data_IF_233900789269
#
_entry.id   IF_233900789269
#
_cell.length_a   1.000
_cell.length_b   1.000
_cell.length_c   1.000
_cell.angle_alpha   90.00
_cell.angle_beta   90.00
_cell.angle_gamma   90.00
#
_symmetry.space_group_name_H-M   'P 1'
#
loop_
_entity.id
_entity.type
_entity.pdbx_description
1 polymer ?
#
# COMPACT_ATOMS: atom_id res chain seq x y z
N UNK A 1 7.90 23.62 7.22
CA UNK A 1 6.62 22.09 6.98
C UNK A 1 5.54 22.47 6.09
N UNK A 2 5.42 21.89 4.90
CA UNK A 2 3.79 21.76 3.57
C UNK A 2 3.17 21.68 4.75
N UNK A 3 2.19 22.17 3.71
CA UNK A 3 0.69 22.22 4.18
C UNK A 3 0.55 20.33 4.42
N UNK A 4 0.60 19.78 3.74
CA UNK A 4 0.86 18.26 3.76
C UNK A 4 1.41 17.58 4.86
N UNK A 5 2.55 18.08 5.23
CA UNK A 5 3.01 17.64 6.37
C UNK A 5 2.35 17.86 7.61
N UNK A 6 1.95 19.45 7.78
CA UNK A 6 0.94 19.82 9.11
C UNK A 6 -0.20 18.84 9.43
N UNK A 7 -0.76 18.61 8.04
CA UNK A 7 -2.21 17.63 8.16
C UNK A 7 -1.75 16.11 8.32
N UNK A 8 -0.61 15.33 7.77
CA UNK A 8 -0.30 14.37 8.49
C UNK A 8 0.50 14.22 10.20
N UNK A 9 1.04 15.26 10.18
CA UNK A 9 0.94 15.39 11.84
C UNK A 9 -0.04 15.73 12.97
N UNK A 10 -1.19 15.95 11.94
CA UNK A 10 -2.57 16.44 12.83
C UNK A 10 -3.01 14.95 13.17
N UNK A 11 -3.33 13.68 11.68
CA UNK A 11 -3.42 13.09 11.77
C UNK A 11 -2.70 12.30 12.78
N UNK A 12 -1.42 11.89 12.88
CA UNK A 12 -0.39 11.29 13.95
C UNK A 12 -0.67 11.24 15.28
N UNK A 13 -1.01 12.89 15.84
CA UNK A 13 -1.80 12.98 16.95
C UNK A 13 -2.88 12.78 17.23
N UNK A 14 -3.59 12.29 16.30
CA UNK A 14 -4.97 11.31 16.45
C UNK A 14 -4.99 9.97 16.75
N UNK A 15 -4.16 9.56 15.84
CA UNK A 15 -4.01 8.13 16.14
C UNK A 15 -3.13 7.89 17.41
N UNK A 16 -2.49 8.99 17.76
CA UNK A 16 -1.64 8.94 19.38
C UNK A 16 -1.12 7.63 19.59
N UNK A 17 -1.14 7.07 20.42
CA UNK A 17 -0.21 5.85 20.83
C UNK A 17 0.24 4.66 19.70
N UNK A 18 -1.11 4.48 18.67
CA UNK A 18 -1.21 3.21 18.03
C UNK A 18 -0.19 3.89 16.64
N UNK A 19 0.18 4.78 16.36
CA UNK A 19 0.95 5.39 15.17
C UNK A 19 1.88 4.64 15.41
N UNK A 20 2.24 4.43 13.68
CA UNK A 20 3.69 4.03 13.76
C UNK A 20 4.32 4.46 12.26
N UNK A 21 3.61 4.74 11.47
CA UNK A 21 3.93 5.34 10.35
C UNK A 21 2.66 5.70 9.32
N UNK A 22 2.81 6.89 8.52
CA UNK A 22 2.18 7.20 7.24
C UNK A 22 2.91 7.64 6.02
N UNK A 23 2.54 7.38 4.74
CA UNK A 23 3.74 8.28 3.90
C UNK A 23 1.94 8.02 2.70
N UNK A 24 2.39 8.78 1.87
CA UNK A 24 1.75 9.46 0.68
C UNK A 24 2.71 9.21 -0.33
N UNK A 25 2.40 8.28 -1.04
CA UNK A 25 3.10 7.96 -2.31
C UNK A 25 2.42 8.23 -3.57
N UNK A 26 2.89 8.81 -4.85
CA UNK A 26 2.65 8.62 -6.01
C UNK A 26 2.42 7.06 -7.12
N UNK A 27 1.88 7.00 -7.82
CA UNK A 27 1.55 5.50 -8.41
C UNK A 27 2.92 4.49 -9.02
N UNK A 28 3.86 6.09 -9.08
CA UNK A 28 5.19 5.88 -9.45
C UNK A 28 6.08 5.22 -8.43
N UNK A 29 5.38 4.99 -7.23
CA UNK A 29 6.43 4.60 -6.07
C UNK A 29 7.34 5.95 -5.75
N UNK A 30 7.50 6.83 -5.87
CA UNK A 30 7.77 8.34 -5.33
C UNK A 30 6.61 8.44 -4.01
N UNK A 31 7.88 8.48 -2.89
CA UNK A 31 7.07 9.50 -1.91
C UNK A 31 7.76 10.91 -1.53
N UNK A 32 5.74 11.05 -1.22
CA UNK A 32 5.79 12.66 -1.49
C UNK A 32 5.86 13.36 0.10
N UNK A 33 5.57 13.07 0.84
CA UNK A 33 5.50 12.77 1.96
C UNK A 33 4.83 12.13 3.42
N UNK A 34 5.74 11.97 4.23
CA UNK A 34 5.56 10.75 5.37
C UNK A 34 6.33 11.00 6.84
N UNK A 35 6.23 10.33 7.70
CA UNK A 35 6.80 10.55 8.94
C UNK A 35 6.25 9.07 9.64
N UNK A 36 7.51 8.78 10.63
CA UNK A 36 7.58 7.33 11.79
C UNK A 36 7.62 8.04 13.06
N UNK A 37 7.05 6.97 13.75
CA UNK A 37 7.56 7.33 15.34
C UNK A 37 8.58 6.81 15.80
N UNK A 38 9.08 5.98 14.62
CA UNK A 38 10.50 5.20 14.90
C UNK A 38 11.68 5.43 13.94
N UNK A 39 12.43 6.61 14.79
CA UNK A 39 13.50 7.54 13.61
C UNK A 39 14.48 6.80 12.21
N UNK A 40 14.23 5.43 12.72
CA UNK A 40 15.50 4.55 12.19
C UNK A 40 14.41 3.84 11.37
N UNK A 41 13.02 4.10 11.18
CA UNK A 41 11.87 3.58 10.04
C UNK A 41 11.90 4.11 8.59
N UNK A 42 12.51 3.51 7.51
CA UNK A 42 12.36 4.37 6.45
C UNK A 42 11.26 4.31 5.86
N UNK A 43 10.45 4.70 5.57
CA UNK A 43 8.80 4.71 4.69
C UNK A 43 9.28 4.81 3.30
N UNK A 44 9.88 5.63 2.52
CA UNK A 44 9.83 5.70 1.64
C UNK A 44 10.90 4.56 0.77
N UNK A 45 11.46 3.73 1.28
CA UNK A 45 11.53 2.44 0.95
C UNK A 45 11.06 1.40 0.56
N UNK A 46 9.57 1.74 1.82
CA UNK A 46 8.86 0.86 1.56
C UNK A 46 7.84 1.11 0.62
N UNK A 47 7.66 2.47 0.13
CA UNK A 47 6.78 3.09 -0.82
C UNK A 47 6.38 2.50 -2.14
N UNK A 48 7.54 1.87 -2.99
CA UNK A 48 7.62 1.39 -4.11
C UNK A 48 7.20 -0.12 -4.10
N UNK A 49 7.29 -0.58 -2.98
CA UNK A 49 6.63 -1.94 -2.79
C UNK A 49 5.17 -2.02 -2.42
N UNK A 50 4.77 -0.86 -1.93
CA UNK A 50 2.96 -0.51 -1.51
C UNK A 50 2.15 -0.31 -2.65
N UNK A 51 3.16 0.43 -3.71
CA UNK A 51 2.44 0.93 -5.45
C UNK A 51 2.17 -0.26 -5.89
N UNK A 52 3.33 -1.30 -5.96
CA UNK A 52 2.92 -2.82 -6.60
C UNK A 52 2.33 -3.32 -5.81
N UNK A 53 1.86 -3.57 -4.59
CA UNK A 53 0.46 -4.29 -4.03
C UNK A 53 -0.57 -3.47 -4.52
N UNK A 54 -0.62 -2.26 -4.65
CA UNK A 54 -1.93 -1.38 -4.55
C UNK A 54 -2.12 -1.75 -6.08
N UNK A 55 -0.94 -1.82 -7.37
CA UNK A 55 -1.55 -2.40 -8.63
C UNK A 55 -2.16 -3.82 -8.69
N UNK A 56 -1.53 -4.58 -7.94
CA UNK A 56 -2.21 -6.00 -8.05
C UNK A 56 -3.49 -5.77 -7.43
N UNK A 57 -3.89 -4.99 -6.42
CA UNK A 57 -5.18 -5.49 -6.15
C UNK A 57 -6.28 -4.79 -7.15
N UNK A 58 -5.80 -3.68 -8.02
CA UNK A 58 -6.61 -2.91 -8.71
C UNK A 58 -6.74 -4.18 -10.19
N UNK A 59 -5.70 -4.98 -9.94
CA UNK A 59 -5.65 -6.01 -11.43
C UNK A 59 -6.71 -7.18 -11.00
N UNK A 60 -6.56 -7.90 -9.83
CA UNK A 60 -7.13 -8.81 -9.33
C UNK A 60 -8.44 -7.88 -9.21
N UNK A 61 -9.16 -6.68 -8.57
CA UNK A 61 -10.46 -6.64 -8.16
C UNK A 61 -11.15 -6.43 -9.79
N UNK A 62 -10.48 -6.01 -11.03
CA UNK A 62 -10.93 -6.16 -12.25
C UNK A 62 -11.11 -7.19 -12.77
N UNK A 63 -10.22 -8.34 -12.72
CA UNK A 63 -10.19 -9.54 -12.86
C UNK A 63 -11.12 -10.28 -12.48
N UNK A 64 -12.06 -9.88 -11.33
CA UNK A 64 -13.17 -10.97 -11.03
C UNK A 64 -14.26 -9.71 -10.65
N UNK A 65 -14.39 -8.73 -11.44
CA UNK A 65 -15.20 -8.06 -11.50
C UNK A 65 -15.54 -7.46 -10.14
N UNK A 66 -14.95 -7.45 -8.91
CA UNK A 66 -15.06 -6.87 -7.49
C UNK A 66 -15.65 -5.30 -7.72
N UNK A 67 -15.38 -4.68 -8.65
CA UNK A 67 -15.73 -3.11 -8.32
C UNK A 67 -14.10 -2.36 -8.14
N UNK A 68 -14.29 -0.92 -7.64
CA UNK A 68 -13.05 -0.55 -7.38
C UNK A 68 -12.52 -0.52 -5.65
N UNK A 69 -10.94 -0.76 -6.08
CA UNK A 69 -10.38 -0.69 -5.04
C UNK A 69 -10.45 0.91 -3.92
N UNK A 70 -11.12 0.51 -2.80
CA UNK A 70 -10.84 1.62 -2.14
C UNK A 70 -9.51 1.27 -0.63
N UNK A 71 -9.65 0.59 -0.04
CA UNK A 71 -8.19 0.15 0.52
C UNK A 71 -7.09 -1.13 0.53
N UNK A 72 -6.59 -1.48 0.68
CA UNK A 72 -5.76 -3.00 1.16
C UNK A 72 -5.39 -2.99 2.57
N UNK A 73 -5.93 -3.87 2.76
CA UNK A 73 -5.31 -4.54 4.45
C UNK A 73 -4.74 -6.01 4.38
N UNK A 74 -3.06 -4.57 4.68
CA UNK A 74 -2.38 -6.28 5.64
C UNK A 74 -2.32 -6.32 6.87
N UNK A 75 -2.81 -7.17 7.73
CA UNK A 75 -2.05 -7.99 9.12
C UNK A 75 -0.96 -8.30 9.05
N UNK A 76 -0.48 -8.30 9.81
CA UNK A 76 1.11 -8.70 10.14
C UNK A 76 0.98 -8.99 11.90
N UNK A 77 1.35 -9.97 12.41
CA UNK A 77 1.53 -10.28 14.33
C UNK A 77 1.94 -9.21 14.84
N UNK A 78 2.58 -8.17 14.39
CA UNK A 78 2.91 -6.75 15.04
C UNK A 78 1.82 -5.64 14.51
N UNK A 79 1.24 -5.44 13.49
CA UNK A 79 0.84 -4.02 13.07
C UNK A 79 -0.12 -4.13 11.94
N UNK A 80 -1.14 -3.83 11.97
CA UNK A 80 -2.26 -3.41 10.62
C UNK A 80 -1.26 -2.09 9.44
N UNK A 81 -1.42 -2.45 8.42
CA UNK A 81 -0.91 -1.85 7.44
C UNK A 81 -1.98 -1.63 6.92
N UNK A 82 -2.48 -0.11 6.14
CA UNK A 82 -3.69 -0.12 5.32
C UNK A 82 -3.14 0.79 4.39
N UNK A 83 -3.32 0.59 2.98
CA UNK A 83 -3.33 1.58 2.01
C UNK A 83 -4.06 1.74 0.90
N UNK A 84 -4.30 3.07 0.77
CA UNK A 84 -6.17 3.58 0.10
C UNK A 84 -5.04 4.75 -0.76
N UNK A 85 -6.10 4.82 -2.16
CA UNK A 85 -6.29 5.55 -3.18
C UNK A 85 -6.39 6.73 -2.62
N UNK A 86 -6.05 7.95 -3.52
CA UNK A 86 -6.55 8.80 -3.13
C UNK A 86 -6.91 9.99 -4.36
N UNK A 87 -7.79 10.33 -4.70
CA UNK A 87 -8.61 11.18 -5.44
C UNK A 87 -8.66 10.21 -6.58
N UNK A 88 -8.17 10.08 -8.37
CA UNK A 88 -8.43 10.01 -8.69
C UNK A 88 -7.81 8.45 -9.23
N UNK A 89 -7.11 8.56 -7.71
CA UNK A 89 -6.04 7.12 -7.80
C UNK A 89 -4.20 7.32 -8.48
N UNK A 90 -4.40 8.64 -9.01
CA UNK A 90 -2.31 9.11 -8.81
C UNK A 90 -1.94 9.25 -7.82
N UNK A 91 -2.67 8.97 -7.05
CA UNK A 91 -1.96 9.05 -5.50
C UNK A 91 -2.49 7.83 -4.40
N UNK A 92 -1.40 7.26 -4.02
CA UNK A 92 -2.05 6.21 -2.26
C UNK A 92 -1.54 6.68 -1.03
N UNK A 93 -2.27 6.58 -0.27
CA UNK A 93 -1.85 7.08 1.21
C UNK A 93 -1.93 5.55 2.11
N UNK A 94 -0.61 5.26 2.66
CA UNK A 94 -0.44 3.83 3.71
C UNK A 94 -0.38 4.44 5.19
N UNK A 95 -0.96 3.80 5.90
CA UNK A 95 -1.16 3.85 7.34
C UNK A 95 -0.13 2.88 7.75
N UNK A 96 0.80 3.15 8.69
CA UNK A 96 1.08 1.74 9.47
C UNK A 96 0.83 1.49 10.83
N UNK A 97 0.09 0.98 11.55
CA UNK A 97 -0.53 1.32 13.16
C UNK A 97 -0.41 0.37 14.17
N UNK A 98 0.34 -0.01 15.27
CA UNK A 98 -0.34 -1.13 16.19
C UNK A 98 -1.33 -2.06 16.09
N UNK A 99 -0.94 -3.38 16.19
CA UNK A 99 -2.35 -4.43 16.09
C UNK A 99 -3.04 -4.73 17.26
N UNK A 100 -2.89 -3.25 18.28
CA UNK A 100 -3.98 -2.56 19.35
C UNK A 100 -4.90 -2.14 19.05
N UNK A 101 -4.41 -1.10 17.63
CA UNK A 101 -5.25 -0.08 17.32
C UNK A 101 -6.76 -0.90 16.56
N UNK A 102 -7.95 -0.08 16.81
CA UNK A 102 -9.22 -0.44 16.19
C UNK A 102 -8.94 0.05 14.99
N UNK A 103 -9.46 -0.67 14.01
CA UNK A 103 -9.49 -0.91 12.38
C UNK A 103 -10.46 -0.22 12.04
N UNK A 104 -11.72 0.17 12.53
CA UNK A 104 -12.73 0.90 12.03
C UNK A 104 -12.40 2.41 12.79
N UNK A 105 -11.49 2.36 13.78
CA UNK A 105 -11.30 3.76 14.26
C UNK A 105 -9.91 4.27 12.72
N UNK A 106 -8.94 3.56 12.97
CA UNK A 106 -8.30 3.74 11.46
C UNK A 106 -9.36 4.11 10.47
N UNK A 107 -9.82 3.37 9.97
CA UNK A 107 -10.78 3.84 8.95
C UNK A 107 -11.49 4.90 8.83
N UNK A 108 -12.11 4.94 10.07
CA UNK A 108 -12.76 6.33 10.25
C UNK A 108 -11.29 7.95 10.05
N UNK A 109 -10.41 7.79 10.85
CA UNK A 109 -9.83 8.79 10.51
C UNK A 109 -9.49 8.86 9.13
N UNK A 110 -9.00 7.45 8.63
CA UNK A 110 -8.39 7.98 7.26
C UNK A 110 -9.77 8.52 6.29
N UNK A 111 -10.72 8.39 6.67
CA UNK A 111 -11.90 8.65 5.65
C UNK A 111 -12.29 10.25 6.29
N UNK A 112 -11.37 10.90 7.39
CA UNK A 112 -11.81 12.32 7.84
C UNK A 112 -10.59 13.03 7.10
N UNK A 113 -9.48 12.35 6.96
CA UNK A 113 -8.30 12.81 6.50
C UNK A 113 -7.98 12.47 5.03
N UNK A 114 -8.08 11.62 4.55
CA UNK A 114 -8.32 11.78 2.86
C UNK A 114 -8.44 12.77 2.32
N UNK A 115 -9.84 13.71 2.06
CA UNK A 115 -9.16 15.00 1.37
C UNK A 115 -8.92 15.64 1.99
N UNK A 116 -8.46 16.21 3.06
CA UNK A 116 -7.50 16.84 3.64
C UNK A 116 -6.11 17.02 3.01
N UNK A 117 -5.79 16.07 3.02
CA UNK A 117 -4.29 15.10 2.15
C UNK A 117 -4.41 15.17 0.58
N UNK A 118 -5.08 14.83 -0.28
CA UNK A 118 -5.53 15.02 -0.82
C UNK A 118 -5.64 16.78 -1.50
N UNK A 119 -6.17 17.71 -0.86
CA UNK A 119 -6.17 18.79 -0.95
C UNK A 119 -4.58 19.44 -0.69
N UNK A 120 -3.81 18.74 -0.06
CA UNK A 120 -2.33 19.38 0.63
C UNK A 120 -1.39 19.45 -0.12
N UNK A 121 -1.60 17.75 -1.21
CA UNK A 121 -0.59 17.56 -2.42
C UNK A 121 -0.65 18.48 -3.33
N UNK A 122 0.97 18.91 -3.28
CA UNK A 122 1.24 19.88 -4.53
C UNK A 122 1.14 19.52 -5.31
N UNK A 123 0.29 19.97 -6.63
CA UNK A 123 -0.70 20.01 -7.55
C UNK A 123 0.85 19.79 -8.71
N UNK A 124 1.40 18.70 -8.68
CA UNK A 124 2.62 18.14 -9.86
C UNK A 124 1.69 17.82 -10.69
N UNK A 125 2.14 18.38 -12.28
CA UNK A 125 1.41 18.29 -13.42
C UNK A 125 0.90 17.12 -14.02
N UNK A 126 1.63 16.11 -13.37
CA UNK A 126 1.98 15.05 -14.77
C UNK A 126 2.42 13.33 -13.20
N UNK A 127 1.33 13.18 -12.65
CA UNK A 127 1.57 12.47 -11.76
C UNK A 127 0.52 11.07 -12.33
N UNK A 128 0.96 9.75 -13.47
CA UNK A 128 -0.06 8.88 -13.85
C UNK A 128 -1.30 8.73 -12.88
N UNK A 129 -2.03 7.88 -13.40
CA UNK A 129 -3.27 7.53 -12.55
C UNK A 129 -2.97 5.77 -12.38
N UNK A 130 -3.40 5.40 -11.46
CA UNK A 130 -3.60 3.70 -11.89
C UNK A 130 -3.55 2.97 -12.83
N UNK A 131 -4.83 3.54 -13.30
CA UNK A 131 -5.39 3.01 -14.73
C UNK A 131 -3.88 3.38 -15.88
N UNK A 132 -3.36 4.30 -16.25
CA UNK A 132 -2.10 4.85 -17.06
C UNK A 132 -0.84 3.55 -16.81
N UNK A 133 -0.90 3.97 -15.68
CA UNK A 133 0.05 3.02 -15.04
C UNK A 133 0.15 0.99 -15.46
N UNK A 134 -1.16 0.99 -15.36
CA UNK A 134 -1.61 -0.43 -15.72
C UNK A 134 -1.50 -0.62 -17.14
N UNK A 135 -1.86 0.41 -18.15
CA UNK A 135 -1.58 0.44 -19.63
C UNK A 135 -0.37 0.16 -19.78
N UNK A 136 0.67 0.28 -19.26
CA UNK A 136 2.02 0.07 -19.76
C UNK A 136 2.56 -1.06 -19.97
N UNK A 137 2.91 -2.26 -20.72
CA UNK A 137 3.37 -3.18 -20.53
C UNK A 137 4.47 -3.54 -19.93
N UNK A 138 4.37 -4.06 -18.85
CA UNK A 138 5.22 -4.88 -17.97
C UNK A 138 6.47 -5.28 -19.17
N UNK A 139 7.43 -4.58 -19.61
CA UNK A 139 9.22 -5.58 -20.40
C UNK A 139 9.22 -6.48 -18.93
N UNK A 140 8.22 -7.41 -18.45
CA UNK A 140 9.36 -8.69 -18.13
C UNK A 140 9.90 -8.96 -19.29
N UNK A 141 10.80 -8.98 -19.23
CA UNK A 141 12.00 -10.26 -19.49
C UNK A 141 12.55 -11.01 -18.58
N UNK A 142 11.33 -11.72 -18.35
CA UNK A 142 11.47 -12.45 -17.46
C UNK A 142 11.57 -14.00 -18.45
N UNK A 143 12.77 -14.05 -18.49
CA UNK A 143 13.49 -15.62 -18.76
C UNK A 143 12.99 -16.85 -17.98
N UNK A 144 12.09 -17.58 -18.83
CA UNK A 144 11.37 -18.50 -18.20
C UNK A 144 12.58 -19.45 -17.08
N UNK A 145 12.84 -18.94 -16.11
CA UNK A 145 13.56 -19.79 -15.21
C UNK A 145 12.91 -21.26 -15.63
N UNK A 146 13.93 -22.43 -15.80
CA UNK A 146 13.53 -23.48 -16.09
C UNK A 146 12.97 -24.22 -14.71
N UNK A 147 11.27 -24.49 -14.68
CA UNK A 147 10.90 -24.82 -13.89
C UNK A 147 10.69 -26.27 -13.89
N UNK A 148 12.09 -26.61 -12.89
CA UNK A 148 11.63 -27.91 -12.36
C UNK A 148 10.06 -28.79 -12.08
N UNK A 149 10.06 -29.82 -13.04
CA UNK A 149 8.70 -30.65 -12.73
C UNK A 149 8.22 -30.39 -11.48
N UNK A 150 7.20 -29.81 -11.13
CA UNK A 150 6.44 -30.20 -9.61
C UNK A 150 6.37 -31.65 -9.70
N UNK A 151 7.35 -32.58 -8.28
CA UNK A 151 6.85 -33.92 -8.17
C UNK A 151 5.50 -33.83 -7.71
N UNK A 152 4.94 -34.71 -8.42
CA UNK A 152 3.60 -34.97 -7.89
C UNK A 152 3.47 -35.68 -6.67
N UNK A 153 1.97 -34.70 -6.08
CA UNK A 153 1.82 -34.64 -4.80
C UNK A 153 1.30 -36.08 -4.32
N UNK A 154 1.01 -37.13 -5.06
CA UNK A 154 0.95 -38.60 -5.10
C UNK A 154 2.67 -39.07 -4.58
N UNK A 155 3.79 -38.82 -4.77
CA UNK A 155 5.01 -39.15 -4.47
C UNK A 155 5.12 -38.78 -3.16
N UNK A 156 4.43 -37.98 -2.37
CA UNK A 156 5.27 -37.01 -1.30
C UNK A 156 4.65 -38.22 -0.24
N UNK A 157 3.62 -38.51 -0.42
CA UNK A 157 3.27 -39.45 0.78
C UNK A 157 3.52 -40.95 0.57
N UNK A 158 4.39 -41.31 -0.43
CA UNK A 158 4.61 -42.69 -1.00
C UNK A 158 5.89 -43.36 0.17
N UNK A 159 6.66 -42.26 0.97
CA UNK A 159 7.93 -42.72 1.11
C UNK A 159 8.14 -42.57 2.88
N UNK A 160 6.75 -42.50 3.42
CA UNK A 160 6.50 -42.80 4.52
C UNK A 160 6.13 -44.05 5.35
N UNK A 161 6.42 -45.20 4.27
CA UNK A 161 5.79 -46.53 4.58
C UNK A 161 6.85 -47.34 4.68
N UNK A 162 7.90 -47.32 5.79
CA UNK A 162 8.87 -48.22 6.30
C UNK A 162 9.69 -47.62 7.63
#
# INVERSE_FOLDING_TARGET
MTKLEQVLQQFKAEMGADFVSTDVVGMDGMSIAGGSADPNFSASDAAARFAEIMKLAVKVSNKIDSGKVDDNLVTTTKDYIISRFLGDGSFYWVVVASNNATLGTMRMLMNEFAPQILAAIPQVTTAPTVEQVLEKPIDAKIEPEKVKPVRDRASFWADKKN
#
